data_IF_501148516921
#
_entry.id   IF_501148516921
#
_cell.length_a   1.000
_cell.length_b   1.000
_cell.length_c   1.000
_cell.angle_alpha   90.00
_cell.angle_beta   90.00
_cell.angle_gamma   90.00
#
_symmetry.space_group_name_H-M   'P 1'
#
loop_
_entity.id
_entity.type
_entity.pdbx_description
1 polymer ?
#
# COMPACT_ATOMS: atom_id res chain seq x y z
N UNK A 1 -18.00 -0.27 30.29
CA UNK A 1 -17.03 1.06 30.51
C UNK A 1 -17.47 1.32 31.96
N UNK A 2 -16.74 2.17 32.81
CA UNK A 2 -17.17 2.40 34.24
C UNK A 2 -17.29 3.44 34.96
N UNK A 3 -18.19 4.16 33.98
CA UNK A 3 -18.82 5.63 34.07
C UNK A 3 -18.16 6.66 34.60
N UNK A 4 -17.06 6.46 34.90
CA UNK A 4 -16.18 7.83 34.91
C UNK A 4 -15.87 8.57 34.01
N UNK A 5 -15.81 9.95 34.27
CA UNK A 5 -15.48 10.48 33.04
C UNK A 5 -13.70 10.57 32.89
N UNK A 6 -13.46 9.74 31.76
CA UNK A 6 -12.10 9.43 31.50
C UNK A 6 -11.52 10.23 30.65
N UNK A 7 -12.06 11.24 29.71
CA UNK A 7 -11.79 12.19 28.51
C UNK A 7 -10.48 13.08 28.69
N UNK A 8 -10.39 13.34 29.95
CA UNK A 8 -8.94 13.88 30.51
C UNK A 8 -7.37 13.21 30.37
N UNK A 9 -7.84 11.71 30.54
CA UNK A 9 -6.90 10.81 30.75
C UNK A 9 -6.58 9.87 29.22
N UNK A 10 -7.42 9.99 27.95
CA UNK A 10 -7.47 10.06 26.97
C UNK A 10 -6.42 10.59 26.04
N UNK A 11 -5.47 10.37 25.36
CA UNK A 11 -4.82 11.30 24.45
C UNK A 11 -5.49 11.34 23.34
N UNK A 12 -5.04 12.68 22.35
CA UNK A 12 -5.97 13.14 21.51
C UNK A 12 -6.34 12.18 20.06
N UNK A 13 -7.65 11.90 19.75
CA UNK A 13 -8.07 10.32 18.42
C UNK A 13 -7.53 9.65 19.40
N UNK A 14 -7.33 8.91 20.22
CA UNK A 14 -7.73 7.54 20.98
C UNK A 14 -8.68 7.44 21.53
N UNK A 15 -9.92 7.73 20.39
CA UNK A 15 -11.00 6.78 20.56
C UNK A 15 -11.73 5.33 20.77
N UNK A 16 -11.02 4.59 19.91
CA UNK A 16 -10.91 3.52 19.28
C UNK A 16 -10.76 2.34 20.30
N UNK A 17 -11.88 1.61 20.86
CA UNK A 17 -11.97 0.86 21.99
C UNK A 17 -11.97 -0.57 20.77
N UNK A 18 -11.63 -0.63 19.57
CA UNK A 18 -10.39 -1.92 19.17
C UNK A 18 -11.59 -3.05 19.39
N UNK A 19 -12.57 -3.28 18.85
CA UNK A 19 -13.36 -4.25 18.71
C UNK A 19 -12.74 -5.47 18.25
N UNK A 20 -12.51 -6.57 18.20
CA UNK A 20 -11.77 -7.19 17.59
C UNK A 20 -12.35 -8.06 16.55
N UNK A 21 -13.70 -8.04 16.10
CA UNK A 21 -14.57 -8.35 14.86
C UNK A 21 -14.16 -7.39 14.02
N UNK A 22 -14.73 -5.75 14.18
CA UNK A 22 -14.55 -5.03 13.05
C UNK A 22 -12.79 -4.46 13.11
N UNK A 23 -11.45 -4.85 13.71
CA UNK A 23 -10.19 -4.85 12.97
C UNK A 23 -9.90 -6.18 12.27
N UNK A 24 -10.94 -6.87 12.57
CA UNK A 24 -10.23 -8.22 11.20
C UNK A 24 -11.03 -7.90 10.26
N UNK A 25 -12.39 -7.79 10.19
CA UNK A 25 -13.08 -6.85 8.88
C UNK A 25 -12.34 -5.81 8.29
N UNK A 26 -11.88 -4.77 8.51
CA UNK A 26 -11.46 -3.40 8.65
C UNK A 26 -10.20 -4.17 7.64
N UNK A 27 -9.08 -5.26 8.16
CA UNK A 27 -7.73 -6.00 7.63
C UNK A 27 -8.54 -6.70 6.27
N UNK A 28 -8.87 -7.27 6.45
CA UNK A 28 -9.11 -8.00 5.10
C UNK A 28 -9.35 -7.03 3.75
N UNK A 29 -10.52 -6.26 4.61
CA UNK A 29 -10.72 -4.86 3.37
C UNK A 29 -9.75 -4.71 2.98
N UNK A 30 -8.45 -4.02 4.01
CA UNK A 30 -7.28 -3.21 3.53
C UNK A 30 -6.34 -4.38 2.75
N UNK A 31 -6.62 -5.75 3.67
CA UNK A 31 -5.64 -6.39 2.43
C UNK A 31 -6.12 -7.02 1.01
N UNK A 32 -7.60 -6.84 0.83
CA UNK A 32 -7.34 -6.93 -0.14
C UNK A 32 -7.78 -5.88 -1.30
N UNK A 33 -7.88 -4.73 -0.66
CA UNK A 33 -7.17 -3.66 -2.06
C UNK A 33 -6.12 -3.01 -2.02
N UNK A 34 -5.39 -3.10 -0.78
CA UNK A 34 -3.77 -3.40 -0.85
C UNK A 34 -3.26 -4.26 -2.03
N UNK A 35 -3.52 -5.60 -1.18
CA UNK A 35 -2.72 -6.38 -2.67
C UNK A 35 -3.67 -6.95 -4.08
N UNK A 36 -4.48 -6.09 -4.43
CA UNK A 36 -5.00 -5.65 -5.53
C UNK A 36 -3.98 -5.20 -6.60
N UNK A 37 -3.89 -3.80 -5.71
CA UNK A 37 -2.90 -2.57 -5.86
C UNK A 37 -1.80 -3.02 -6.25
N UNK A 38 -1.12 -4.01 -5.55
CA UNK A 38 0.63 -4.15 -4.93
C UNK A 38 0.59 -5.46 -6.26
N UNK A 39 -0.29 -6.04 -6.45
CA UNK A 39 -0.75 -7.43 -7.69
C UNK A 39 -0.54 -6.63 -9.02
N UNK A 40 -0.92 -5.82 -9.53
CA UNK A 40 -0.89 -4.86 -10.25
C UNK A 40 0.30 -4.16 -10.88
N UNK A 41 1.02 -3.68 -9.80
CA UNK A 41 2.46 -2.47 -9.81
C UNK A 41 3.41 -3.59 -10.34
N UNK A 42 3.00 -5.18 -9.59
CA UNK A 42 4.21 -5.91 -9.42
C UNK A 42 4.10 -6.76 -11.00
N UNK A 43 2.96 -6.79 -11.69
CA UNK A 43 2.87 -7.46 -12.70
C UNK A 43 2.83 -6.50 -14.10
N UNK A 44 3.09 -5.07 -13.74
CA UNK A 44 3.19 -4.46 -14.68
C UNK A 44 4.62 -3.76 -14.69
N UNK A 45 5.92 -4.15 -14.35
CA UNK A 45 6.49 -3.85 -14.03
C UNK A 45 7.46 -5.41 -14.32
N UNK A 46 6.78 -6.39 -13.80
CA UNK A 46 7.50 -7.64 -14.78
C UNK A 46 7.56 -8.45 -15.51
N UNK A 47 5.57 -7.47 -16.68
CA UNK A 47 6.28 -7.91 -17.75
C UNK A 47 6.86 -6.71 -18.71
N UNK A 48 7.07 -5.43 -18.16
CA UNK A 48 8.01 -3.88 -18.76
C UNK A 48 9.86 -4.86 -18.71
N UNK A 49 9.95 -5.82 -17.25
CA UNK A 49 11.47 -6.32 -17.27
C UNK A 49 11.84 -6.95 -18.56
N UNK A 50 11.09 -8.49 -18.38
CA UNK A 50 11.15 -9.83 -19.10
C UNK A 50 11.38 -9.30 -20.80
N UNK A 51 10.66 -7.91 -21.37
CA UNK A 51 11.15 -7.69 -22.97
C UNK A 51 12.71 -6.98 -22.60
N UNK A 52 13.23 -6.49 -21.74
CA UNK A 52 14.51 -6.33 -21.69
C UNK A 52 15.87 -7.57 -21.49
N UNK A 53 16.46 -7.46 -22.73
CA UNK A 53 17.82 -8.92 -22.83
C UNK A 53 18.22 -9.35 -21.28
N UNK A 54 18.48 -8.71 -20.32
CA UNK A 54 19.07 -8.74 -18.86
C UNK A 54 18.27 -9.40 -18.12
N UNK A 55 17.02 -9.69 -17.96
CA UNK A 55 16.01 -10.23 -17.54
C UNK A 55 14.98 -10.94 -18.14
N UNK A 56 15.51 -10.97 -19.78
CA UNK A 56 14.19 -12.09 -20.35
C UNK A 56 14.36 -13.52 -20.03
N UNK A 57 13.91 -14.45 -19.63
CA UNK A 57 13.95 -15.67 -19.11
C UNK A 57 14.82 -16.50 -20.02
N UNK A 58 15.37 -17.55 -19.48
CA UNK A 58 16.65 -18.57 -20.36
C UNK A 58 15.76 -19.36 -21.38
N UNK A 59 15.01 -19.47 -20.75
CA UNK A 59 13.91 -20.62 -21.54
C UNK A 59 12.51 -20.20 -21.54
N UNK A 60 12.00 -19.99 -22.89
CA UNK A 60 10.65 -19.52 -23.41
C UNK A 60 9.43 -20.30 -22.64
N UNK A 61 8.71 -19.51 -21.77
CA UNK A 61 7.78 -19.79 -21.04
C UNK A 61 8.11 -20.04 -19.24
N UNK A 62 9.49 -20.05 -19.26
CA UNK A 62 9.82 -19.96 -17.99
C UNK A 62 9.86 -18.64 -17.25
N UNK A 63 9.72 -18.58 -16.04
CA UNK A 63 9.62 -17.08 -15.06
C UNK A 63 10.95 -16.70 -15.01
N UNK A 64 11.32 -15.52 -15.30
CA UNK A 64 12.63 -14.80 -14.45
C UNK A 64 12.77 -14.82 -13.32
N UNK A 65 13.80 -15.52 -12.93
CA UNK A 65 13.96 -15.30 -11.22
C UNK A 65 14.10 -13.28 -10.83
N UNK A 66 15.38 -13.40 -11.72
CA UNK A 66 15.80 -11.71 -11.54
C UNK A 66 15.11 -10.55 -11.51
N UNK A 67 13.68 -10.93 -12.90
CA UNK A 67 12.66 -10.09 -13.39
C UNK A 67 12.04 -10.20 -11.58
N UNK A 68 11.27 -11.01 -11.31
CA UNK A 68 10.56 -11.20 -9.70
C UNK A 68 11.02 -10.36 -8.40
N UNK A 69 12.60 -10.77 -8.38
CA UNK A 69 13.04 -10.55 -7.60
C UNK A 69 13.07 -8.34 -7.96
N UNK A 70 13.55 -7.99 -8.49
CA UNK A 70 13.01 -6.60 -8.83
C UNK A 70 12.04 -5.90 -8.76
N UNK A 71 10.93 -6.90 -9.61
CA UNK A 71 9.12 -6.51 -9.49
C UNK A 71 8.75 -6.30 -8.10
N UNK A 72 9.20 -7.79 -7.52
CA UNK A 72 8.64 -7.91 -6.46
C UNK A 72 9.30 -6.76 -5.25
N UNK A 73 10.57 -6.38 -5.19
CA UNK A 73 11.34 -5.45 -4.47
C UNK A 73 10.51 -3.94 -4.77
N UNK A 74 10.13 -3.65 -5.93
CA UNK A 74 9.39 -2.42 -6.35
C UNK A 74 7.97 -2.16 -5.86
N UNK A 75 7.23 -3.54 -6.16
CA UNK A 75 5.83 -2.75 -5.53
C UNK A 75 5.76 -3.43 -3.99
N UNK A 76 6.81 -3.79 -3.38
CA UNK A 76 6.79 -4.00 -1.50
C UNK A 76 6.86 -2.14 -1.33
N UNK A 77 8.03 -2.13 -2.28
CA UNK A 77 8.15 -0.20 -1.81
C UNK A 77 7.29 0.46 -2.48
N UNK A 78 6.40 0.46 -3.15
CA UNK A 78 5.26 1.27 -3.46
C UNK A 78 4.12 1.07 -2.67
N UNK A 79 4.00 0.05 -1.95
CA UNK A 79 3.02 -0.44 -0.91
C UNK A 79 3.46 0.21 0.41
N UNK A 80 4.83 0.41 0.74
CA UNK A 80 5.35 1.21 2.04
C UNK A 80 5.04 2.21 2.21
N UNK A 81 5.48 3.30 0.31
CA UNK A 81 4.89 4.84 0.34
C UNK A 81 3.67 4.73 0.63
N UNK A 82 2.52 4.09 0.00
CA UNK A 82 1.26 4.23 0.44
C UNK A 82 0.64 4.10 1.90
N UNK A 83 1.07 2.58 2.84
CA UNK A 83 0.88 2.53 3.96
C UNK A 83 1.17 3.80 4.92
N UNK A 84 2.32 4.14 4.34
CA UNK A 84 2.42 5.71 5.34
C UNK A 84 2.06 6.64 5.19
N UNK A 85 1.59 7.12 3.70
CA UNK A 85 1.05 8.30 3.40
C UNK A 85 -0.61 7.96 4.41
N UNK A 86 -1.43 6.90 3.85
CA UNK A 86 -2.80 6.30 4.35
C UNK A 86 -2.64 6.27 6.31
N UNK A 87 -1.08 6.08 6.81
CA UNK A 87 -1.51 5.70 8.41
C UNK A 87 -1.65 7.18 8.78
N UNK A 88 -0.67 8.66 7.78
CA UNK A 88 -0.84 9.59 8.59
C UNK A 88 -1.95 10.47 8.12
N UNK A 89 -2.49 9.62 7.56
CA UNK A 89 -4.00 10.64 7.17
C UNK A 89 -5.06 10.28 7.97
N UNK A 90 -5.30 9.09 8.60
CA UNK A 90 -5.93 9.13 9.92
C UNK A 90 -6.01 9.58 11.01
N UNK A 91 -4.71 8.65 11.44
CA UNK A 91 -4.47 9.42 12.81
C UNK A 91 -4.98 8.87 14.03
N UNK A 92 -4.34 8.28 15.01
CA UNK A 92 -4.89 7.51 16.45
C UNK A 92 -5.19 6.53 16.16
N UNK A 93 -5.86 6.05 17.17
CA UNK A 93 -6.52 4.84 17.54
C UNK A 93 -7.82 4.99 16.52
N UNK A 94 -8.09 3.96 16.15
CA UNK A 94 -9.60 3.73 15.03
C UNK A 94 -10.48 3.13 15.81
N UNK A 95 -11.99 2.89 15.78
CA UNK A 95 -12.84 1.73 15.86
C UNK A 95 -13.10 0.89 14.65
N UNK A 96 -12.20 1.57 13.27
CA UNK A 96 -12.72 0.64 12.40
C UNK A 96 -13.34 1.28 11.25
N UNK A 97 -13.85 0.18 10.69
CA UNK A 97 -14.36 0.76 8.92
C UNK A 97 -16.23 1.57 9.40
N UNK A 98 -16.16 2.07 10.75
CA UNK A 98 -17.44 2.86 10.67
C UNK A 98 -17.41 4.44 11.58
N UNK A 99 -15.76 4.13 11.96
CA UNK A 99 -15.06 5.52 12.11
C UNK A 99 -15.72 6.75 11.64
N UNK A 100 -16.20 8.21 12.03
CA UNK A 100 -16.03 9.23 11.49
C UNK A 100 -14.73 9.57 10.69
N UNK A 101 -13.50 9.25 11.27
CA UNK A 101 -12.33 9.56 10.78
C UNK A 101 -12.51 8.56 9.32
N UNK A 102 -12.86 8.05 8.86
CA UNK A 102 -13.39 7.05 7.36
C UNK A 102 -13.57 8.45 6.17
N UNK A 103 -14.10 9.76 6.95
CA UNK A 103 -14.33 10.53 6.10
C UNK A 103 -13.56 11.60 4.93
N UNK A 104 -11.57 11.00 6.27
CA UNK A 104 -10.85 11.44 5.39
C UNK A 104 -10.06 10.67 4.22
N UNK A 105 -11.05 9.29 4.02
CA UNK A 105 -10.16 8.52 3.32
C UNK A 105 -9.86 9.26 1.27
N UNK A 106 -10.57 9.91 0.51
CA UNK A 106 -10.95 10.64 -0.27
C UNK A 106 -9.51 11.05 -0.30
N UNK A 107 -8.97 12.15 0.98
CA UNK A 107 -7.48 12.65 0.50
C UNK A 107 -6.68 11.92 0.48
N UNK A 108 -6.63 11.18 1.43
CA UNK A 108 -5.37 10.22 1.77
C UNK A 108 -5.46 9.00 0.68
N UNK A 109 -6.97 8.88 -0.49
CA UNK A 109 -6.56 8.30 -1.87
C UNK A 109 -6.06 8.97 -2.84
N UNK A 110 -6.45 10.16 -2.94
CA UNK A 110 -5.83 11.25 -4.03
C UNK A 110 -4.03 11.36 -3.68
N UNK A 111 -3.77 11.44 -2.02
CA UNK A 111 -2.59 11.29 -1.51
C UNK A 111 -1.38 10.45 -2.45
N UNK A 112 -2.14 8.87 -1.76
CA UNK A 112 -1.42 7.62 -2.40
C UNK A 112 -1.76 8.03 -4.17
N UNK A 113 -2.61 8.14 -4.66
CA UNK A 113 -2.54 8.39 -6.04
C UNK A 113 -1.49 9.23 -6.43
N UNK A 114 -1.39 10.49 -6.38
CA UNK A 114 -0.46 11.20 -6.65
C UNK A 114 1.07 10.60 -6.33
N UNK A 115 1.33 9.66 -5.34
CA UNK A 115 2.18 9.40 -4.79
C UNK A 115 3.07 8.21 -5.39
N UNK A 116 2.20 7.12 -5.88
CA UNK A 116 1.69 6.71 -6.48
C UNK A 116 2.19 6.48 -8.21
N UNK A 117 2.11 7.70 -8.86
CA UNK A 117 2.40 8.59 -10.13
C UNK A 117 3.92 8.77 -10.13
N UNK A 118 4.39 9.20 -8.83
CA UNK A 118 5.77 9.52 -9.32
C UNK A 118 6.80 8.91 -8.75
N UNK A 119 5.96 7.54 -7.99
CA UNK A 119 7.20 6.55 -7.96
C UNK A 119 6.91 5.33 -9.20
N UNK A 120 5.96 5.58 -9.91
CA UNK A 120 5.99 4.93 -11.59
C UNK A 120 6.70 5.68 -12.44
N UNK A 121 6.70 7.14 -12.27
CA UNK A 121 7.71 7.94 -13.29
C UNK A 121 8.85 7.66 -12.79
N UNK A 122 9.05 7.59 -12.01
CA UNK A 122 10.38 7.09 -11.58
C UNK A 122 10.64 5.56 -11.99
N UNK A 123 9.96 4.33 -11.64
CA UNK A 123 9.84 3.49 -12.08
C UNK A 123 9.84 3.01 -13.83
N UNK A 124 9.36 4.20 -14.36
CA UNK A 124 9.71 4.17 -16.05
C UNK A 124 10.96 4.42 -16.86
N UNK A 125 11.49 5.74 -15.54
CA UNK A 125 12.26 6.15 -16.08
C UNK A 125 13.56 4.46 -15.83
N UNK A 126 13.55 3.89 -14.73
CA UNK A 126 14.45 3.00 -14.43
C UNK A 126 14.83 2.23 -15.64
N UNK A 127 13.00 1.95 -16.15
CA UNK A 127 12.97 0.88 -17.09
C UNK A 127 13.92 1.35 -18.59
N UNK A 128 13.71 2.59 -18.91
CA UNK A 128 13.51 3.46 -20.20
C UNK A 128 15.01 3.91 -19.93
N UNK A 129 15.53 4.34 -18.68
CA UNK A 129 16.67 4.98 -18.70
C UNK A 129 18.37 4.30 -18.82
N UNK A 130 17.91 2.86 -19.24
CA UNK A 130 19.39 2.24 -19.36
C UNK A 130 19.71 2.23 -17.89
N UNK A 131 19.22 1.64 -16.60
CA UNK A 131 19.47 1.46 -15.43
C UNK A 131 19.40 -0.14 -15.17
N UNK A 132 18.37 -0.73 -15.71
CA UNK A 132 18.62 -1.73 -16.20
C UNK A 132 18.68 -2.47 -17.51
#
# INVERSE_FOLDING_TARGET
MTKYNQEKYVSPGTEGHGIPTVCFVSGIIGGLLGGIGGGLAYWAVYESLVTLPAYAPLIAGQVSTLAVMVAGSFALGLFFVNSVIASYNIGGTIEGFHDPKFKRIPKGALACLIASLVTGLIGVLLLKGGVF
#
